data_IF_186992367070
#
_entry.id   IF_186992367070
#
_cell.length_a   1.000
_cell.length_b   1.000
_cell.length_c   1.000
_cell.angle_alpha   90.00
_cell.angle_beta   90.00
_cell.angle_gamma   90.00
#
_symmetry.space_group_name_H-M   'P 1'
#
loop_
_entity.id
_entity.type
_entity.pdbx_description
1 polymer ?
#
# COMPACT_ATOMS: atom_id res chain seq x y z
N UNK A 1 65.84 30.59 -67.19
CA UNK A 1 66.71 30.98 -66.16
C UNK A 1 66.09 31.69 -64.92
N UNK A 2 66.99 31.75 -63.85
CA UNK A 2 66.96 32.41 -62.80
C UNK A 2 65.38 31.68 -61.80
N UNK A 3 65.36 31.52 -60.57
CA UNK A 3 65.92 31.37 -59.64
C UNK A 3 65.48 32.61 -58.59
N UNK A 4 64.63 32.84 -57.58
CA UNK A 4 64.79 33.09 -55.73
C UNK A 4 63.60 32.70 -55.31
N UNK A 5 63.69 32.44 -54.14
CA UNK A 5 64.31 32.07 -52.92
C UNK A 5 64.26 33.73 -52.66
N UNK A 6 63.96 33.80 -51.18
CA UNK A 6 63.23 33.11 -49.97
C UNK A 6 62.40 33.94 -48.86
N UNK A 7 61.75 33.54 -47.79
CA UNK A 7 61.82 32.33 -47.10
C UNK A 7 59.77 32.46 -46.77
N UNK A 8 59.32 32.02 -45.22
CA UNK A 8 59.83 31.88 -44.35
C UNK A 8 58.78 31.53 -43.18
N UNK A 9 59.02 31.12 -42.00
CA UNK A 9 57.85 30.79 -41.03
C UNK A 9 58.66 30.83 -39.59
N UNK A 10 57.74 30.36 -38.83
CA UNK A 10 56.47 30.29 -38.21
C UNK A 10 55.77 30.37 -36.97
N UNK A 11 55.10 29.29 -36.34
CA UNK A 11 54.31 28.97 -34.88
C UNK A 11 52.77 29.66 -34.30
N UNK A 12 52.37 29.05 -33.90
CA UNK A 12 50.84 29.77 -33.62
C UNK A 12 49.75 28.44 -33.42
N UNK A 13 50.27 27.29 -32.90
CA UNK A 13 49.20 26.18 -32.84
C UNK A 13 48.37 26.31 -31.60
N UNK A 14 46.83 25.82 -32.05
CA UNK A 14 45.85 26.33 -30.87
C UNK A 14 44.88 25.34 -31.25
N UNK A 15 44.53 24.41 -30.64
CA UNK A 15 43.65 22.82 -29.95
C UNK A 15 41.73 22.99 -30.71
N UNK A 16 41.57 22.61 -32.02
CA UNK A 16 40.49 22.15 -32.34
C UNK A 16 39.79 21.16 -31.20
N UNK A 17 38.89 21.34 -30.58
CA UNK A 17 38.06 20.95 -29.71
C UNK A 17 37.17 19.99 -30.06
N UNK A 18 37.74 18.17 -30.34
CA UNK A 18 36.91 17.43 -30.44
C UNK A 18 36.68 16.85 -28.57
N UNK A 19 35.01 17.31 -28.69
CA UNK A 19 34.57 16.99 -26.79
C UNK A 19 32.98 16.42 -27.41
N UNK A 20 32.55 15.54 -27.35
CA UNK A 20 31.09 15.10 -26.90
C UNK A 20 29.91 16.18 -27.32
N UNK A 21 29.27 15.27 -28.07
CA UNK A 21 27.67 15.24 -28.44
C UNK A 21 27.04 14.42 -27.10
N UNK A 22 26.86 15.44 -25.92
CA UNK A 22 26.02 14.49 -25.43
C UNK A 22 24.41 14.90 -25.10
N UNK A 23 23.71 14.25 -25.94
CA UNK A 23 22.22 14.47 -26.47
C UNK A 23 21.42 15.22 -25.28
N UNK A 24 21.25 16.12 -24.94
CA UNK A 24 20.63 16.88 -23.97
C UNK A 24 18.84 16.09 -23.80
N UNK A 25 18.66 14.59 -23.48
CA UNK A 25 17.65 13.78 -23.23
C UNK A 25 16.79 13.83 -21.75
N UNK A 26 17.56 14.76 -20.62
CA UNK A 26 16.62 15.16 -19.99
C UNK A 26 15.16 15.77 -20.38
N UNK A 27 14.27 15.24 -20.56
CA UNK A 27 12.94 15.35 -21.26
C UNK A 27 11.60 15.60 -20.60
N UNK A 28 10.56 16.20 -20.19
CA UNK A 28 9.53 16.18 -19.92
C UNK A 28 8.53 15.02 -19.01
N UNK A 29 9.64 13.81 -18.52
CA UNK A 29 8.68 13.13 -17.40
C UNK A 29 8.87 13.67 -16.08
N UNK A 30 10.00 13.95 -15.88
CA UNK A 30 10.81 14.77 -14.38
C UNK A 30 10.11 16.30 -13.72
N UNK A 31 9.61 17.04 -15.13
CA UNK A 31 8.84 18.01 -14.94
C UNK A 31 7.14 17.90 -15.22
N UNK A 32 6.47 16.78 -15.00
CA UNK A 32 5.20 16.90 -14.53
C UNK A 32 5.21 16.01 -13.50
N UNK A 33 6.07 14.90 -12.95
CA UNK A 33 5.80 14.50 -11.87
C UNK A 33 5.77 15.68 -10.71
N UNK A 34 7.08 16.20 -10.61
CA UNK A 34 7.00 17.41 -9.58
C UNK A 34 6.39 18.61 -9.66
N UNK A 35 5.88 19.00 -10.73
CA UNK A 35 4.70 20.30 -10.08
C UNK A 35 3.56 19.83 -9.78
N UNK A 36 3.01 18.10 -10.21
CA UNK A 36 1.87 17.76 -9.40
C UNK A 36 1.66 17.80 -8.15
N UNK A 37 2.83 17.53 -7.18
CA UNK A 37 3.31 16.99 -6.02
C UNK A 37 3.14 18.30 -5.41
N UNK A 38 3.71 19.33 -6.25
CA UNK A 38 4.39 20.88 -5.97
C UNK A 38 3.11 21.77 -5.34
N UNK A 39 2.07 21.25 -6.31
CA UNK A 39 0.68 22.59 -6.34
C UNK A 39 -0.17 21.26 -5.11
N UNK A 40 0.34 20.55 -5.14
CA UNK A 40 -1.19 19.42 -4.23
C UNK A 40 -0.35 19.96 -2.84
N UNK A 41 0.55 20.51 -2.28
CA UNK A 41 0.76 21.43 -0.79
C UNK A 41 0.96 22.51 -0.46
N UNK A 42 -0.09 23.13 -1.45
CA UNK A 42 -0.45 25.34 -1.47
C UNK A 42 -1.41 25.61 -1.13
N UNK A 43 -2.64 24.70 -1.25
CA UNK A 43 -4.08 24.99 -1.07
C UNK A 43 -4.79 24.14 0.00
N UNK A 44 -4.81 25.03 1.24
CA UNK A 44 -5.94 24.90 2.47
C UNK A 44 -7.23 25.72 1.94
N UNK A 45 -8.15 25.22 1.75
CA UNK A 45 -9.53 25.80 2.28
C UNK A 45 -10.40 24.71 1.71
N UNK A 46 -11.89 24.66 2.29
CA UNK A 46 -13.29 24.00 2.32
C UNK A 46 -13.13 22.54 1.99
N UNK A 47 -14.22 21.74 2.80
CA UNK A 47 -14.53 20.40 2.97
C UNK A 47 -14.82 19.62 1.93
N UNK A 48 -15.94 20.27 0.98
CA UNK A 48 -16.26 19.71 0.24
C UNK A 48 -15.36 19.22 -1.20
N UNK A 49 -14.64 20.07 -1.24
CA UNK A 49 -13.39 20.33 -1.81
C UNK A 49 -12.09 19.20 -1.19
N UNK A 50 -11.45 18.81 0.16
CA UNK A 50 -11.14 18.30 0.68
C UNK A 50 -11.57 16.64 0.51
N UNK A 51 -12.55 16.77 0.51
CA UNK A 51 -13.22 14.70 0.20
C UNK A 51 -13.19 15.04 -1.37
N UNK A 52 -13.13 15.77 -1.85
CA UNK A 52 -13.10 14.93 -3.49
C UNK A 52 -11.36 14.99 -3.82
N UNK A 53 -10.71 15.96 -2.85
CA UNK A 53 -9.12 15.73 -3.06
C UNK A 53 -8.53 14.46 -2.24
N UNK A 54 -9.22 14.15 -1.54
CA UNK A 54 -9.10 12.81 -0.94
C UNK A 54 -9.22 11.74 -1.79
N UNK A 55 -10.13 11.62 -2.19
CA UNK A 55 -10.35 10.63 -3.34
C UNK A 55 -9.28 11.15 -4.58
N UNK A 56 -9.00 12.27 -5.12
CA UNK A 56 -8.35 12.47 -6.11
C UNK A 56 -6.61 11.79 -5.65
N UNK A 57 -5.94 11.94 -4.78
CA UNK A 57 -4.91 11.66 -4.25
C UNK A 57 -4.41 10.24 -4.27
N UNK A 58 -5.56 9.43 -3.65
CA UNK A 58 -5.75 7.99 -3.34
C UNK A 58 -5.93 7.48 -4.87
N UNK A 59 -7.06 7.74 -5.70
CA UNK A 59 -6.92 7.47 -7.32
C UNK A 59 -5.13 7.19 -7.89
N UNK A 60 -5.20 8.92 -7.66
CA UNK A 60 -3.96 9.10 -8.74
C UNK A 60 -2.38 7.62 -8.16
N UNK A 61 -2.10 7.60 -6.42
CA UNK A 61 -1.59 6.61 -6.15
C UNK A 61 -1.91 5.18 -6.25
N UNK A 62 -2.65 4.61 -6.63
CA UNK A 62 -3.34 3.34 -6.87
C UNK A 62 -3.01 3.33 -8.52
N UNK A 63 -3.32 4.00 -9.06
CA UNK A 63 -3.20 3.98 -10.68
C UNK A 63 -1.45 3.44 -10.84
N UNK A 64 -0.90 4.70 -10.21
CA UNK A 64 0.84 4.26 -10.21
C UNK A 64 1.32 2.84 -9.50
N UNK A 65 0.46 2.63 -8.31
CA UNK A 65 1.07 1.21 -7.92
C UNK A 65 0.79 0.00 -8.77
N UNK A 66 -0.35 -0.13 -10.00
CA UNK A 66 -0.60 -1.25 -10.40
C UNK A 66 0.38 -0.95 -11.56
N UNK A 67 0.74 0.19 -12.16
CA UNK A 67 1.69 0.02 -13.33
C UNK A 67 2.67 -0.60 -13.01
N UNK A 68 3.56 -0.20 -11.79
CA UNK A 68 4.82 -0.44 -11.13
C UNK A 68 4.71 -1.87 -11.02
N UNK A 69 3.43 -2.62 -10.59
CA UNK A 69 3.43 -4.05 -10.60
C UNK A 69 3.39 -5.14 -11.41
N UNK A 70 2.41 -4.35 -13.06
CA UNK A 70 2.48 -5.19 -13.91
C UNK A 70 3.65 -5.10 -14.93
N UNK A 71 4.80 -4.21 -14.88
CA UNK A 71 5.89 -4.13 -15.45
C UNK A 71 5.49 -3.34 -17.28
N UNK A 72 6.34 -2.91 -17.57
CA UNK A 72 6.34 -1.56 -18.81
C UNK A 72 7.19 -2.01 -19.99
N UNK A 73 5.84 -2.73 -21.02
CA UNK A 73 5.24 -3.47 -21.87
C UNK A 73 4.93 -1.83 -22.92
N UNK A 74 5.70 -1.53 -23.69
CA UNK A 74 5.31 -0.12 -24.75
C UNK A 74 4.75 -1.03 -25.41
N UNK A 75 3.23 -0.49 -25.48
CA UNK A 75 2.32 -1.20 -25.98
C UNK A 75 0.92 -0.29 -26.58
N UNK A 76 1.98 0.92 -27.98
CA UNK A 76 0.01 2.25 -27.93
C UNK A 76 -0.71 1.54 -28.96
N UNK A 77 -1.67 2.06 -28.45
CA UNK A 77 -3.38 1.63 -28.99
C UNK A 77 -4.48 2.93 -28.99
N UNK A 78 -4.78 3.64 -29.62
CA UNK A 78 -5.89 4.36 -29.72
C UNK A 78 -7.29 4.65 -29.81
N UNK A 79 -7.95 4.61 -29.33
CA UNK A 79 -9.82 4.45 -29.01
C UNK A 79 -10.42 4.33 -28.24
N UNK A 80 -11.25 5.73 -27.71
CA UNK A 80 -12.09 5.63 -26.48
C UNK A 80 -13.11 4.33 -26.25
N UNK A 81 -13.71 4.25 -25.02
CA UNK A 81 -14.83 3.57 -24.61
C UNK A 81 -14.75 3.19 -23.42
N UNK A 82 -15.32 3.41 -22.37
CA UNK A 82 -15.57 2.79 -20.93
C UNK A 82 -15.70 1.47 -20.96
N UNK A 83 -14.42 0.47 -20.61
CA UNK A 83 -14.08 -0.10 -19.39
C UNK A 83 -12.77 -0.69 -19.69
N UNK A 84 -11.28 -0.06 -19.31
CA UNK A 84 -10.53 -0.27 -19.02
C UNK A 84 -9.87 -1.56 -18.04
N UNK A 85 -9.55 -2.94 -18.98
CA UNK A 85 -8.86 -3.99 -18.63
C UNK A 85 -7.72 -3.92 -19.17
N UNK A 86 -6.36 -3.96 -18.54
CA UNK A 86 -5.47 -4.03 -18.52
C UNK A 86 -4.70 -5.46 -18.92
N UNK A 87 -4.39 -5.53 -20.22
CA UNK A 87 -3.49 -6.79 -20.42
C UNK A 87 -2.40 -6.83 -20.24
N UNK A 88 -1.37 -7.47 -19.79
CA UNK A 88 -0.03 -7.59 -19.23
C UNK A 88 0.99 -8.77 -19.87
N UNK A 89 1.57 -8.26 -20.76
CA UNK A 89 2.57 -9.23 -21.27
C UNK A 89 3.46 -10.40 -20.21
N UNK A 90 2.70 -11.59 -20.50
CA UNK A 90 4.02 -12.45 -19.52
C UNK A 90 5.28 -12.74 -20.16
N UNK A 91 5.90 -12.08 -19.63
CA UNK A 91 7.24 -12.29 -20.10
C UNK A 91 8.03 -13.38 -19.31
N UNK A 92 8.13 -14.53 -19.97
CA UNK A 92 8.48 -15.80 -19.33
C UNK A 92 9.98 -16.28 -19.34
N UNK A 93 10.72 -15.69 -18.51
CA UNK A 93 11.96 -16.13 -18.24
C UNK A 93 12.37 -17.06 -17.12
N UNK A 94 12.98 -18.28 -17.27
CA UNK A 94 12.75 -19.15 -16.86
C UNK A 94 14.62 -19.35 -16.39
N UNK A 95 14.51 -20.01 -15.11
CA UNK A 95 16.11 -20.70 -14.52
C UNK A 95 16.66 -19.95 -13.69
N UNK A 96 16.96 -20.72 -12.38
CA UNK A 96 17.35 -20.20 -11.17
C UNK A 96 17.50 -20.21 -9.66
N UNK A 97 17.37 -21.88 -9.79
CA UNK A 97 17.42 -22.66 -8.29
C UNK A 97 19.11 -22.01 -7.64
N UNK A 98 18.24 -21.18 -6.52
CA UNK A 98 19.45 -20.09 -6.12
C UNK A 98 19.17 -20.09 -4.48
N UNK A 99 19.80 -20.90 -3.49
CA UNK A 99 19.57 -21.08 -2.32
C UNK A 99 20.02 -19.94 -1.19
N UNK A 100 19.73 -18.61 -1.77
CA UNK A 100 20.07 -17.67 -0.02
C UNK A 100 18.63 -17.05 -0.02
N UNK A 101 18.89 -17.30 1.45
CA UNK A 101 17.54 -16.99 2.82
C UNK A 101 17.78 -15.41 2.11
N UNK A 102 16.94 -14.88 1.53
CA UNK A 102 16.88 -13.85 2.01
C UNK A 102 15.83 -13.15 2.81
N UNK A 103 16.64 -12.69 3.96
CA UNK A 103 15.60 -12.29 5.17
C UNK A 103 15.15 -11.14 4.69
N UNK A 104 14.10 -11.06 4.22
CA UNK A 104 13.18 -9.55 3.52
C UNK A 104 12.89 -8.78 4.97
N UNK A 105 13.50 -7.74 5.37
CA UNK A 105 12.83 -6.84 6.09
C UNK A 105 11.75 -6.28 5.58
N UNK A 106 10.71 -7.02 6.19
CA UNK A 106 8.87 -6.28 5.90
C UNK A 106 9.18 -4.93 6.57
N UNK A 107 8.95 -3.86 5.71
CA UNK A 107 8.35 -2.51 6.32
C UNK A 107 7.32 -2.44 7.06
N UNK A 108 7.89 -1.37 8.06
CA UNK A 108 6.95 -1.36 9.41
C UNK A 108 6.36 0.29 9.17
N UNK A 109 5.12 0.57 9.18
CA UNK A 109 4.65 2.00 9.64
C UNK A 109 3.97 1.61 10.74
N UNK A 110 3.71 3.07 11.43
CA UNK A 110 2.95 3.03 13.11
C UNK A 110 2.73 4.61 12.74
N UNK A 111 1.24 4.34 13.54
CA UNK A 111 0.56 5.41 13.52
C UNK A 111 0.17 5.41 15.52
N UNK A 112 0.29 6.20 15.65
CA UNK A 112 0.05 6.13 17.46
C UNK A 112 -1.15 7.53 17.64
N UNK A 113 -2.15 7.25 18.20
CA UNK A 113 -3.71 7.86 18.30
C UNK A 113 -4.09 7.89 19.50
N UNK A 114 -4.96 9.27 19.92
CA UNK A 114 -5.53 9.20 21.43
C UNK A 114 -6.65 9.48 21.09
N UNK A 115 -7.97 8.21 21.23
CA UNK A 115 -9.55 8.54 20.94
C UNK A 115 -10.63 8.41 21.53
N UNK A 116 -11.57 8.63 21.42
CA UNK A 116 -13.00 8.10 22.74
C UNK A 116 -12.94 6.79 22.17
N UNK A 117 -13.51 5.35 22.88
CA UNK A 117 -13.70 4.48 23.09
C UNK A 117 -14.57 4.25 21.66
N UNK A 118 -15.65 4.86 20.97
CA UNK A 118 -16.87 4.68 20.33
C UNK A 118 -16.03 5.23 18.66
N UNK A 119 -15.22 5.46 18.94
CA UNK A 119 -14.20 6.07 17.24
C UNK A 119 -13.18 5.09 17.17
N UNK A 120 -13.01 4.08 17.88
CA UNK A 120 -12.08 3.27 17.30
C UNK A 120 -11.87 2.21 16.20
N UNK A 121 -13.28 1.91 15.84
CA UNK A 121 -13.83 0.90 14.97
C UNK A 121 -13.58 1.47 13.59
N UNK A 122 -14.32 2.87 13.61
CA UNK A 122 -14.01 3.45 12.59
C UNK A 122 -12.52 4.25 11.82
N UNK A 123 -11.85 4.85 13.15
CA UNK A 123 -10.35 5.04 12.89
C UNK A 123 -9.69 4.20 12.41
N UNK A 124 -9.73 3.10 12.81
CA UNK A 124 -9.12 1.72 12.11
C UNK A 124 -9.58 1.18 11.28
N UNK A 125 -10.56 1.05 10.52
CA UNK A 125 -11.41 0.56 9.33
C UNK A 125 -11.17 1.87 8.39
N UNK A 126 -11.01 3.14 8.30
CA UNK A 126 -10.48 4.16 8.05
C UNK A 126 -9.00 3.97 7.39
N UNK A 127 -7.70 3.90 8.09
CA UNK A 127 -6.53 3.60 7.92
C UNK A 127 -6.68 2.16 7.12
N UNK A 128 -6.77 1.32 7.60
CA UNK A 128 -7.02 -0.27 7.23
C UNK A 128 -7.44 -0.82 5.65
N UNK A 129 -8.85 0.20 5.89
CA UNK A 129 -9.50 0.21 3.99
C UNK A 129 -8.53 0.66 3.11
N UNK A 130 -7.93 2.24 3.29
CA UNK A 130 -7.28 3.00 2.54
C UNK A 130 -5.89 1.99 2.28
N UNK A 131 -5.36 1.21 3.09
CA UNK A 131 -4.22 0.89 3.06
C UNK A 131 -4.43 -0.37 2.12
N UNK A 132 -5.71 -1.21 2.48
CA UNK A 132 -5.87 -2.41 1.56
C UNK A 132 -6.19 -1.80 -0.09
N UNK A 133 -7.06 -0.65 -0.35
CA UNK A 133 -6.86 -0.23 -1.37
C UNK A 133 -6.02 -0.13 -2.06
N UNK A 134 -4.86 0.63 -1.69
CA UNK A 134 -3.28 0.37 -2.41
C UNK A 134 -2.41 -1.28 -2.11
N UNK A 135 -3.47 -1.80 -2.21
CA UNK A 135 -3.17 -3.65 -2.22
C UNK A 135 -3.74 -4.78 -2.19
N UNK A 136 -4.99 -3.82 -2.99
CA UNK A 136 -6.22 -4.82 -3.56
C UNK A 136 -5.97 -4.64 -5.40
N UNK A 137 -5.83 -5.79 -5.88
CA UNK A 137 -6.19 -5.44 -7.61
C UNK A 137 -7.77 -6.22 -7.89
N UNK A 138 -8.22 -5.95 -9.27
CA UNK A 138 -9.15 -6.68 -9.57
C UNK A 138 -8.86 -8.33 -9.80
N UNK A 139 -9.99 -9.48 -9.97
CA UNK A 139 -9.56 -10.11 -10.14
C UNK A 139 -8.82 -10.50 -11.70
N UNK A 140 -7.48 -11.70 -11.36
CA UNK A 140 -6.74 -11.91 -12.55
C UNK A 140 -7.13 -13.06 -13.39
N UNK A 141 -7.10 -12.75 -14.36
CA UNK A 141 -7.82 -13.84 -15.86
C UNK A 141 -6.67 -14.11 -16.45
N UNK A 142 -5.66 -15.22 -16.39
CA UNK A 142 -5.14 -15.88 -16.82
C UNK A 142 -5.63 -16.57 -18.49
N UNK A 143 -4.83 -16.41 -19.58
CA UNK A 143 -4.66 -16.96 -20.96
C UNK A 143 -3.69 -18.15 -21.05
N UNK A 144 -3.82 -19.64 -21.79
CA UNK A 144 -3.47 -20.44 -21.72
C UNK A 144 -2.02 -19.89 -22.63
N UNK A 145 -1.90 -18.75 -22.94
CA UNK A 145 -0.30 -18.38 -23.74
C UNK A 145 0.32 -17.73 -21.94
N UNK A 146 0.35 -17.53 -21.47
CA UNK A 146 1.03 -17.15 -19.81
C UNK A 146 0.59 -15.34 -19.77
N UNK A 147 -0.18 -14.92 -20.75
CA UNK A 147 -0.32 -13.63 -20.42
C UNK A 147 -1.61 -13.65 -19.55
N UNK A 148 -1.84 -12.15 -19.22
CA UNK A 148 -3.07 -12.01 -18.30
C UNK A 148 -4.07 -10.81 -18.32
N UNK A 149 -5.00 -10.85 -18.03
CA UNK A 149 -5.56 -9.49 -17.23
C UNK A 149 -6.02 -8.89 -16.14
N UNK A 150 -5.72 -7.89 -15.87
CA UNK A 150 -6.25 -7.71 -14.22
C UNK A 150 -7.86 -7.09 -14.55
N UNK A 151 -8.72 -7.41 -13.37
CA UNK A 151 -10.12 -6.50 -13.51
C UNK A 151 -9.53 -5.12 -12.36
N UNK A 152 -11.10 -4.22 -12.69
CA UNK A 152 -11.11 -2.94 -12.31
C UNK A 152 -11.07 -3.57 -10.76
N UNK A 153 -10.80 -2.77 -10.03
CA UNK A 153 -11.60 -2.79 -8.40
C UNK A 153 -12.62 -2.00 -8.11
N UNK A 154 -13.47 -2.13 -7.84
CA UNK A 154 -14.33 -1.18 -7.28
C UNK A 154 -14.59 -0.32 -5.72
N UNK A 155 -15.26 0.70 -5.75
CA UNK A 155 -15.28 1.68 -4.52
C UNK A 155 -16.17 2.51 -4.29
N UNK A 156 -16.51 2.85 -2.68
CA UNK A 156 -17.12 3.39 -2.34
C UNK A 156 -16.88 4.20 -1.16
N UNK A 157 -17.22 5.35 -0.81
CA UNK A 157 -17.07 6.72 0.50
C UNK A 157 -17.77 5.90 1.20
N UNK A 158 -17.60 6.11 2.32
CA UNK A 158 -18.10 5.84 3.70
C UNK A 158 -17.82 6.62 4.48
N UNK A 159 -19.02 6.91 5.08
CA UNK A 159 -19.15 8.57 6.22
C UNK A 159 -18.71 7.64 7.44
N UNK A 160 -18.24 7.97 8.45
CA UNK A 160 -17.88 7.78 9.86
C UNK A 160 -19.25 8.63 10.93
N UNK A 161 -19.96 8.01 11.78
CA UNK A 161 -20.65 8.59 12.75
C UNK A 161 -19.99 9.19 13.77
N UNK A 162 -18.72 8.77 14.51
CA UNK A 162 -18.20 8.86 15.55
C UNK A 162 -17.26 9.74 15.45
N UNK A 163 -16.87 10.28 13.89
CA UNK A 163 -15.55 11.16 13.80
C UNK A 163 -16.22 11.97 12.45
N UNK A 164 -15.87 13.13 12.36
CA UNK A 164 -16.37 13.83 11.02
C UNK A 164 -15.49 13.46 10.00
N UNK A 165 -15.74 12.79 9.32
CA UNK A 165 -14.68 11.98 8.31
C UNK A 165 -15.44 11.30 7.26
N UNK A 166 -14.98 10.73 6.30
CA UNK A 166 -15.37 9.79 4.55
C UNK A 166 -14.03 9.76 4.53
N UNK A 167 -14.06 8.06 4.23
CA UNK A 167 -12.81 7.19 3.80
C UNK A 167 -13.30 6.65 2.54
N UNK A 168 -12.37 6.38 1.77
CA UNK A 168 -12.94 5.37 0.61
C UNK A 168 -12.11 3.78 0.78
N UNK A 169 -13.03 3.39 0.60
CA UNK A 169 -13.14 1.29 0.33
C UNK A 169 -13.04 0.55 -0.96
N UNK A 170 -12.65 -0.30 -0.96
CA UNK A 170 -12.59 -1.22 -1.98
C UNK A 170 -14.19 -1.94 -2.02
N UNK A 171 -15.33 -1.59 -2.94
CA UNK A 171 -17.07 -2.39 -2.95
C UNK A 171 -17.06 -4.02 -2.43
N UNK A 172 -16.04 -4.67 -1.51
CA UNK A 172 -16.01 -5.62 -1.71
C UNK A 172 -17.04 -6.35 0.17
N UNK A 173 -17.88 -6.36 0.51
CA UNK A 173 -18.86 -6.96 1.47
C UNK A 173 -18.09 -8.42 2.00
N UNK A 174 -17.11 -8.81 1.75
CA UNK A 174 -16.16 -9.96 2.53
C UNK A 174 -14.96 -9.18 2.91
N UNK A 175 -14.30 -8.26 2.08
CA UNK A 175 -13.63 -7.49 3.05
C UNK A 175 -13.85 -6.87 3.96
N UNK A 176 -14.81 -6.11 3.93
CA UNK A 176 -15.19 -5.78 4.86
C UNK A 176 -15.92 -6.05 6.07
N UNK A 177 -16.38 -7.35 6.02
CA UNK A 177 -16.81 -8.24 7.00
C UNK A 177 -15.63 -8.78 7.67
N UNK A 178 -14.40 -9.31 6.93
CA UNK A 178 -13.01 -9.71 7.48
C UNK A 178 -12.23 -8.19 7.76
N UNK A 179 -12.09 -7.37 7.87
CA UNK A 179 -11.94 -6.33 9.10
C UNK A 179 -13.07 -5.66 9.77
N UNK A 180 -13.98 -5.22 9.83
CA UNK A 180 -14.86 -5.78 10.69
C UNK A 180 -15.12 -6.50 11.70
N UNK A 181 -14.98 -7.40 11.79
CA UNK A 181 -14.69 -8.84 12.62
C UNK A 181 -13.13 -8.47 13.45
N UNK A 182 -12.16 -8.54 13.19
CA UNK A 182 -10.35 -8.29 13.88
C UNK A 182 -11.15 -6.99 14.35
N UNK A 183 -11.33 -6.00 13.51
CA UNK A 183 -11.47 -4.09 14.40
C UNK A 183 -12.11 -4.46 15.60
N UNK A 184 -13.80 -4.80 15.25
CA UNK A 184 -14.66 -4.50 16.51
C UNK A 184 -13.71 -5.74 17.56
N UNK A 185 -13.51 -6.89 17.79
CA UNK A 185 -13.03 -7.95 18.59
C UNK A 185 -11.97 -6.76 19.05
N UNK A 186 -10.76 -6.15 18.57
CA UNK A 186 -10.07 -5.77 18.95
C UNK A 186 -10.26 -4.70 19.98
N UNK A 187 -11.42 -3.98 19.12
CA UNK A 187 -11.93 -2.69 20.15
C UNK A 187 -12.76 -2.85 21.02
N UNK A 188 -13.27 -4.16 21.25
CA UNK A 188 -14.34 -4.95 22.62
C UNK A 188 -12.99 -5.00 23.39
N UNK A 189 -12.25 -5.77 22.70
CA UNK A 189 -10.81 -5.62 24.13
C UNK A 189 -10.39 -4.53 24.34
N UNK A 190 -9.94 -3.63 23.63
CA UNK A 190 -9.35 -2.34 24.46
C UNK A 190 -10.42 -1.51 25.00
N UNK A 191 -11.53 -1.56 24.78
CA UNK A 191 -12.93 -1.15 26.15
C UNK A 191 -13.14 -2.16 27.13
N UNK A 192 -12.57 -2.98 27.36
CA UNK A 192 -13.00 -4.15 28.73
C UNK A 192 -12.30 -3.53 29.88
N UNK A 193 -13.37 -4.03 31.21
CA UNK A 193 -12.93 -2.98 32.44
C UNK A 193 -11.41 -3.65 32.77
N UNK A 194 -11.13 -4.50 32.42
CA UNK A 194 -9.71 -4.78 32.66
C UNK A 194 -8.58 -4.90 31.75
N UNK A 195 -8.97 -3.79 30.80
CA UNK A 195 -7.52 -3.32 29.75
C UNK A 195 -7.35 -1.85 30.68
N UNK A 196 -5.98 -1.47 30.54
CA UNK A 196 -5.29 -0.21 30.74
C UNK A 196 -6.14 0.54 30.01
N UNK A 197 -6.85 0.59 29.16
CA UNK A 197 -7.23 1.72 27.65
C UNK A 197 -6.33 1.69 26.61
N UNK A 198 -5.12 0.78 26.71
CA UNK A 198 -3.67 1.17 25.57
C UNK A 198 -4.03 -0.40 25.03
N UNK A 199 -3.79 -0.21 23.52
CA UNK A 199 -3.15 -1.32 22.62
C UNK A 199 -2.43 -0.98 21.29
N UNK A 200 -2.33 -1.96 20.20
CA UNK A 200 -2.24 -1.91 19.00
C UNK A 200 -3.07 -3.05 18.22
N UNK A 201 -3.48 -2.84 16.85
CA UNK A 201 -3.74 -3.73 16.36
C UNK A 201 -2.79 -3.59 14.68
N UNK A 202 -2.31 -4.37 14.40
CA UNK A 202 -1.54 -4.64 12.73
C UNK A 202 -2.41 -5.58 11.88
N UNK A 203 -1.95 -4.54 10.83
CA UNK A 203 -2.25 -5.45 9.71
C UNK A 203 -1.10 -5.77 8.40
N UNK A 204 -0.92 -6.93 8.92
CA UNK A 204 0.54 -7.44 7.59
C UNK A 204 0.47 -8.01 6.49
N UNK A 205 0.95 -7.71 5.16
CA UNK A 205 0.85 -8.69 4.28
C UNK A 205 2.21 -8.99 4.05
N UNK A 206 1.99 -10.65 4.03
CA UNK A 206 2.88 -11.39 3.57
C UNK A 206 2.78 -12.49 2.01
N UNK A 207 3.95 -13.11 2.18
CA UNK A 207 3.91 -14.28 0.97
C UNK A 207 4.19 -15.25 1.28
N UNK A 208 3.51 -16.66 1.22
CA UNK A 208 3.76 -18.14 1.32
C UNK A 208 4.87 -18.39 0.36
N UNK A 209 5.94 -19.20 0.89
CA UNK A 209 6.76 -19.59 0.51
C UNK A 209 6.40 -21.34 -0.15
N UNK A 210 6.73 -21.86 -1.08
CA UNK A 210 6.43 -23.14 -1.72
C UNK A 210 7.18 -24.26 -0.74
N UNK A 211 6.77 -24.97 0.54
CA UNK A 211 7.32 -25.50 1.54
C UNK A 211 7.25 -26.60 0.44
N UNK A 212 8.30 -27.70 1.26
CA UNK A 212 8.69 -29.02 0.85
C UNK A 212 7.92 -29.75 1.79
N UNK A 213 7.67 -30.79 1.97
CA UNK A 213 6.63 -31.29 2.51
C UNK A 213 8.01 -32.10 3.72
N UNK A 214 7.53 -31.97 4.99
CA UNK A 214 6.42 -32.30 5.82
C UNK A 214 6.44 -30.60 6.34
N UNK A 215 6.97 -29.71 5.85
CA UNK A 215 6.75 -28.48 6.90
C UNK A 215 5.47 -27.67 6.38
N UNK A 216 5.11 -26.72 7.38
CA UNK A 216 3.88 -25.59 6.80
C UNK A 216 4.61 -24.53 5.59
N UNK A 217 3.97 -24.10 5.09
CA UNK A 217 3.72 -23.08 4.44
C UNK A 217 4.65 -21.83 4.95
N UNK A 218 5.67 -20.97 4.89
CA UNK A 218 6.54 -20.44 5.60
C UNK A 218 5.88 -19.18 5.03
N UNK A 219 5.43 -18.34 6.13
CA UNK A 219 4.58 -17.15 5.74
C UNK A 219 5.72 -15.83 5.99
N UNK A 220 6.62 -15.40 4.98
CA UNK A 220 7.38 -14.12 4.67
C UNK A 220 6.57 -12.71 4.85
N UNK A 221 6.45 -12.17 6.07
CA UNK A 221 6.28 -10.85 5.74
C UNK A 221 6.81 -9.81 5.05
N UNK A 222 6.22 -8.38 4.31
CA UNK A 222 6.68 -8.39 3.43
C UNK A 222 6.66 -6.59 4.06
N UNK A 223 5.52 -5.97 4.37
CA UNK A 223 4.61 -4.91 4.83
C UNK A 223 3.88 -4.80 6.12
N UNK A 224 3.92 -4.09 6.88
CA UNK A 224 3.69 -4.16 8.27
C UNK A 224 2.68 -2.68 8.82
N UNK A 225 1.39 -2.69 8.76
CA UNK A 225 0.75 -1.05 9.10
C UNK A 225 0.21 -1.41 10.75
N UNK A 226 0.68 -1.24 11.65
CA UNK A 226 0.44 -1.04 13.11
C UNK A 226 0.00 0.29 13.60
N UNK A 227 -1.44 0.27 14.08
CA UNK A 227 -2.24 1.15 15.14
C UNK A 227 -1.65 1.02 15.92
N UNK A 228 -1.28 2.18 16.87
CA UNK A 228 -1.19 1.93 18.83
C UNK A 228 -2.25 3.25 18.93
N UNK A 229 -3.08 2.26 19.79
CA UNK A 229 -4.42 3.34 20.65
C UNK A 229 -4.13 3.60 21.82
N UNK A 230 -5.07 4.73 22.42
CA UNK A 230 -4.97 5.12 23.80
C UNK A 230 -6.47 5.26 24.09
N UNK A 231 -7.35 5.49 24.88
CA UNK A 231 -8.62 5.45 25.30
C UNK A 231 -8.22 6.81 25.92
N UNK A 232 -9.07 7.70 25.55
CA UNK A 232 -9.36 8.99 26.49
C UNK A 232 -10.64 9.01 26.68
N UNK A 233 -10.93 9.79 27.88
CA UNK A 233 -12.51 10.10 28.74
C UNK A 233 -13.17 11.32 28.07
N UNK A 234 -13.73 11.74 28.00
CA UNK A 234 -14.51 12.83 27.71
C UNK A 234 -15.86 13.24 28.58
N UNK A 235 -15.77 14.55 28.83
CA UNK A 235 -16.56 14.61 30.60
C UNK A 235 -18.25 14.72 29.80
N UNK A 236 -17.71 16.14 28.84
CA UNK A 236 -18.78 16.62 28.47
C UNK A 236 -19.54 16.45 26.70
N UNK A 237 -20.07 16.74 26.04
CA UNK A 237 -20.10 16.55 24.65
C UNK A 237 -19.95 17.40 23.87
N UNK A 238 -19.27 18.50 24.25
CA UNK A 238 -18.67 19.30 23.90
C UNK A 238 -17.09 19.33 23.76
N UNK A 239 -16.41 18.80 24.79
CA UNK A 239 -15.34 18.06 24.55
C UNK A 239 -15.47 16.75 23.45
N UNK A 240 -16.64 15.98 23.32
CA UNK A 240 -16.28 14.97 22.29
C UNK A 240 -17.18 15.55 21.14
N UNK A 241 -17.23 16.48 20.78
CA UNK A 241 -17.77 17.08 18.98
C UNK A 241 -16.70 17.90 19.10
N UNK A 242 -15.07 18.42 20.05
CA UNK A 242 -14.21 18.76 19.43
C UNK A 242 -13.51 17.78 18.84
N UNK A 243 -13.79 16.92 19.56
CA UNK A 243 -12.84 15.21 19.37
C UNK A 243 -13.43 14.69 18.18
N UNK A 244 -14.64 15.02 18.02
CA UNK A 244 -14.69 14.09 16.05
C UNK A 244 -14.32 15.19 15.67
N UNK A 245 -14.13 16.56 15.28
CA UNK A 245 -13.69 17.38 14.35
C UNK A 245 -11.67 16.88 14.53
N UNK A 246 -11.19 16.80 15.19
CA UNK A 246 -9.95 16.66 15.61
C UNK A 246 -9.57 15.66 14.90
N UNK A 247 -10.27 14.37 15.44
CA UNK A 247 -9.84 12.97 14.99
C UNK A 247 -10.06 12.66 13.62
N UNK A 248 -10.99 13.64 12.72
CA UNK A 248 -10.81 13.42 11.81
C UNK A 248 -9.49 14.88 10.86
N UNK A 249 -9.47 15.27 11.46
CA UNK A 249 -7.86 15.98 10.83
C UNK A 249 -6.88 15.33 10.92
N UNK A 250 -6.85 14.55 12.53
CA UNK A 250 -5.51 13.54 12.20
C UNK A 250 -5.42 12.60 11.25
N UNK A 251 -7.24 11.99 11.08
CA UNK A 251 -7.12 11.02 9.95
C UNK A 251 -6.64 11.60 8.66
N UNK A 252 -7.02 12.53 8.58
CA UNK A 252 -6.55 13.02 7.25
C UNK A 252 -4.99 12.98 7.18
N UNK A 253 -4.67 13.52 8.04
CA UNK A 253 -3.06 13.35 7.59
C UNK A 253 -2.70 12.20 7.66
N UNK A 254 -3.03 11.08 8.34
CA UNK A 254 -2.26 9.59 8.43
C UNK A 254 -2.77 9.45 6.78
N UNK A 255 -3.87 9.19 6.25
CA UNK A 255 -4.22 8.92 4.64
C UNK A 255 -3.53 9.73 3.81
N UNK A 256 -3.06 10.75 3.93
CA UNK A 256 -2.10 11.49 3.35
C UNK A 256 -0.61 11.13 3.18
N UNK A 257 -0.27 11.06 4.24
CA UNK A 257 0.73 10.13 4.68
C UNK A 257 1.22 8.25 3.69
N UNK A 258 -0.04 7.75 4.05
CA UNK A 258 -0.55 6.81 3.18
C UNK A 258 -0.30 6.60 1.86
N UNK A 259 -1.02 7.71 1.60
CA UNK A 259 -0.55 8.12 -0.07
C UNK A 259 0.90 8.33 -0.79
N UNK A 260 1.40 9.51 0.62
CA UNK A 260 3.30 9.72 0.12
C UNK A 260 3.79 8.11 0.34
N UNK A 261 3.80 7.39 1.03
CA UNK A 261 4.21 5.60 1.58
C UNK A 261 4.39 4.68 0.17
N UNK A 262 2.87 4.59 -0.56
CA UNK A 262 2.17 4.24 -1.48
C UNK A 262 2.61 4.57 -2.68
N UNK A 263 4.06 5.80 -2.86
CA UNK A 263 4.06 6.42 -3.99
C UNK A 263 5.51 6.38 -4.65
N UNK A 264 6.19 5.44 -2.81
CA UNK A 264 7.73 5.67 -2.86
C UNK A 264 7.82 4.26 -3.78
N UNK A 265 9.26 4.23 -3.96
CA UNK A 265 10.16 3.11 -5.20
C UNK A 265 10.21 1.77 -3.93
N UNK A 266 9.42 0.99 -3.35
CA UNK A 266 9.33 0.03 -2.46
C UNK A 266 8.85 -0.65 -2.97
N UNK A 267 9.58 -1.63 -2.25
CA UNK A 267 9.73 -3.57 -3.23
C UNK A 267 7.99 -4.30 -2.82
N UNK A 268 7.64 -4.58 -3.99
CA UNK A 268 6.34 -5.20 -3.92
C UNK A 268 6.37 -6.44 -4.94
N UNK A 269 5.70 -7.56 -3.98
CA UNK A 269 5.62 -8.50 -4.78
C UNK A 269 4.94 -8.51 -6.09
N UNK A 270 5.86 -9.07 -6.84
CA UNK A 270 5.70 -9.43 -8.68
C UNK A 270 4.30 -10.23 -8.94
N UNK A 271 3.72 -10.33 -9.36
CA UNK A 271 2.67 -10.63 -10.02
C UNK A 271 2.94 -12.36 -10.70
N UNK A 272 3.03 -13.22 -9.84
CA UNK A 272 3.66 -14.74 -10.46
C UNK A 272 3.04 -15.40 -11.59
N UNK A 273 2.86 -16.54 -11.72
CA UNK A 273 2.08 -17.63 -12.55
C UNK A 273 0.98 -17.99 -12.14
N UNK A 274 0.02 -18.27 -12.49
CA UNK A 274 -1.65 -18.75 -12.35
C UNK A 274 -1.43 -19.77 -11.64
N UNK A 275 -0.23 -20.84 -11.21
CA UNK A 275 0.10 -21.54 -10.34
C UNK A 275 0.43 -21.09 -9.22
N UNK A 276 0.74 -20.29 -8.97
CA UNK A 276 1.63 -19.24 -7.79
C UNK A 276 0.58 -18.35 -7.14
N UNK A 277 -0.34 -17.93 -7.63
CA UNK A 277 -1.24 -16.73 -7.17
C UNK A 277 -1.79 -16.89 -5.93
N UNK A 278 -1.91 -17.72 -5.36
CA UNK A 278 -2.31 -18.12 -3.90
C UNK A 278 -1.29 -18.19 -2.82
N UNK A 279 0.15 -17.50 -3.52
CA UNK A 279 1.24 -17.48 -2.62
C UNK A 279 1.09 -16.04 -2.30
N UNK A 280 0.89 -15.30 -3.48
CA UNK A 280 1.23 -13.91 -3.42
C UNK A 280 -0.25 -13.11 -2.82
N UNK A 281 -1.51 -13.57 -3.19
CA UNK A 281 -2.96 -13.08 -3.41
C UNK A 281 -3.97 -13.56 -2.97
N UNK A 282 -4.56 -13.37 -2.11
CA UNK A 282 -5.71 -14.05 -1.45
C UNK A 282 -6.92 -14.31 -2.83
N UNK A 283 -6.77 -15.56 -3.12
CA UNK A 283 -8.03 -16.19 -4.60
C UNK A 283 -9.50 -16.35 -4.01
N UNK A 284 -9.54 -16.08 -2.63
CA UNK A 284 -10.84 -16.33 -1.81
C UNK A 284 -11.78 -15.59 -2.33
N UNK A 285 -11.79 -13.96 -2.41
CA UNK A 285 -12.40 -13.03 -2.52
C UNK A 285 -12.78 -12.67 -3.74
N UNK A 286 -14.71 -12.69 -3.72
CA UNK A 286 -15.32 -13.11 -5.47
C UNK A 286 -14.80 -12.17 -6.44
N UNK A 287 -15.03 -10.59 -6.34
CA UNK A 287 -14.83 -9.24 -6.94
C UNK A 287 -13.60 -8.69 -6.93
N UNK A 288 -12.62 -8.85 -5.76
CA UNK A 288 -11.44 -8.22 -5.34
C UNK A 288 -10.11 -8.84 -5.30
N UNK A 289 -8.96 -9.26 -5.38
CA UNK A 289 -7.69 -9.85 -5.20
C UNK A 289 -6.72 -8.89 -4.30
N UNK A 290 -6.76 -8.83 -3.18
CA UNK A 290 -5.80 -7.98 -2.12
C UNK A 290 -4.56 -9.15 -2.16
N UNK A 291 -3.29 -8.64 -1.91
CA UNK A 291 -1.97 -9.25 -1.35
C UNK A 291 -2.55 -9.98 -0.18
N UNK A 292 -1.89 -11.28 0.25
CA UNK A 292 -2.01 -12.50 1.48
C UNK A 292 -1.93 -11.04 2.26
N UNK A 293 -2.64 -11.12 2.98
CA UNK A 293 -2.66 -10.50 4.28
C UNK A 293 -3.38 -10.96 5.75
N UNK A 294 -2.93 -11.18 7.04
CA UNK A 294 -3.62 -10.82 8.06
C UNK A 294 -3.46 -9.88 9.17
N UNK A 295 -4.72 -9.93 9.87
CA UNK A 295 -4.77 -8.91 11.27
C UNK A 295 -4.47 -9.87 12.39
N UNK A 296 -3.93 -8.88 13.41
CA UNK A 296 -3.36 -9.76 14.73
C UNK A 296 -3.49 -8.09 15.63
N UNK A 297 -3.76 -8.55 17.05
CA UNK A 297 -3.84 -7.12 17.85
C UNK A 297 -3.55 -7.64 18.90
N UNK A 298 -2.99 -6.61 20.15
CA UNK A 298 -2.77 -7.29 21.69
C UNK A 298 -3.36 -5.55 22.29
N UNK A 299 -3.99 -5.78 23.10
CA UNK A 299 -4.10 -5.16 24.42
C UNK A 299 -2.98 -5.04 25.45
N UNK A 300 -2.40 -4.00 25.94
CA UNK A 300 -1.64 -3.88 27.09
C UNK A 300 -2.39 -4.50 27.99
N UNK A 301 -1.51 -5.56 28.81
CA UNK A 301 -2.20 -5.93 30.21
C UNK A 301 -1.62 -5.57 31.40
N UNK A 302 -2.43 -5.15 32.78
CA UNK A 302 -1.78 -5.04 33.75
C UNK A 302 -0.60 -6.44 34.33
N UNK A 303 0.38 -6.10 34.51
CA UNK A 303 1.21 -7.38 34.34
C UNK A 303 1.87 -8.06 35.42
N UNK A 304 0.81 -8.95 35.60
CA UNK A 304 1.15 -9.95 36.65
C UNK A 304 2.10 -11.31 36.17
N UNK A 305 3.17 -11.47 36.53
CA UNK A 305 4.39 -12.12 36.11
C UNK A 305 3.81 -13.72 36.43
N UNK A 306 3.89 -14.37 35.09
CA UNK A 306 3.79 -16.12 35.24
C UNK A 306 4.09 -16.28 33.58
N UNK A 307 4.57 -17.47 33.50
CA UNK A 307 5.17 -17.36 31.31
C UNK A 307 3.83 -18.52 31.26
N UNK A 308 3.42 -18.47 30.55
CA UNK A 308 2.77 -19.28 29.86
C UNK A 308 2.18 -18.79 28.26
N UNK A 309 2.27 -19.62 26.73
CA UNK A 309 2.11 -19.35 25.68
C UNK A 309 0.43 -18.94 25.37
N UNK A 310 -0.15 -17.87 25.28
CA UNK A 310 -1.24 -17.40 24.97
C UNK A 310 -1.81 -17.93 23.81
N UNK A 311 -1.19 -18.86 22.99
CA UNK A 311 -1.96 -19.35 21.71
C UNK A 311 -3.48 -20.56 22.23
N UNK A 312 -3.80 -19.90 22.90
CA UNK A 312 -5.42 -20.80 23.06
C UNK A 312 -6.69 -20.14 22.77
N UNK A 313 -7.51 -20.59 22.28
CA UNK A 313 -9.08 -20.18 21.28
C UNK A 313 -8.29 -19.34 19.94
N UNK A 314 -8.35 -19.91 18.68
CA UNK A 314 -9.31 -21.03 18.65
C UNK A 314 -8.54 -22.26 18.05
N UNK A 315 -9.44 -23.22 17.30
CA UNK A 315 -8.93 -24.41 16.27
C UNK A 315 -8.57 -25.27 17.58
N UNK A 316 -9.21 -26.17 18.00
CA UNK A 316 -9.29 -27.58 17.61
C UNK A 316 -10.89 -28.04 18.10
N UNK A 317 -11.64 -28.30 17.20
CA UNK A 317 -11.91 -30.07 16.87
C UNK A 317 -12.20 -30.84 18.14
N UNK A 318 -13.64 -31.17 18.52
CA UNK A 318 -14.59 -31.71 17.54
C UNK A 318 -14.16 -33.12 16.98
N UNK A 319 -13.26 -33.67 17.27
CA UNK A 319 -13.19 -35.59 17.16
C UNK A 319 -12.39 -36.28 17.65
N UNK A 320 -12.99 -37.11 18.46
CA UNK A 320 -12.33 -37.88 19.07
C UNK A 320 -13.27 -38.71 20.54
N UNK A 321 -14.51 -39.10 20.70
CA UNK A 321 -14.45 -40.33 21.13
C UNK A 321 -15.90 -40.53 20.92
#
# INVERSE_FOLDING_TARGET
>A
MSRKVRVDEPIGGSRTRSSKRQDFKASRRDFQESEVVSRLLQLRTCDADLTARRRAAVFATHTNAHIRAGGSGDGGCSGGGNSSCIVVGGGGGGGGDGGGGITMNARTQLFELSMEGRQVDEAVASIFHSVLFHRSLGKFKYKQEGSYSVGTVGYQDVDCDFIDFTYVCCSSVHLDQTLKREISGFSEALRSTDSPGSGQISLEFFQRKKSRWPFQPECIPWEVWTVRLELIKLATEHERQICREKVGDLLTDKILYITEVMNRHDYIPKVPSQAELDLIFDTSYPDIQPYLFKLSFTTSSPSTTTMGNTMKKLIRETLSI
#
